data_IF_357845865279
#
_entry.id   IF_357845865279
#
_cell.length_a   1.000
_cell.length_b   1.000
_cell.length_c   1.000
_cell.angle_alpha   90.00
_cell.angle_beta   90.00
_cell.angle_gamma   90.00
#
_symmetry.space_group_name_H-M   'P 1'
#
loop_
_entity.id
_entity.type
_entity.pdbx_description
1 polymer ?
#
# COMPACT_ATOMS: atom_id res chain seq x y z
N UNK A 1 15.49 -2.11 13.41
CA UNK A 1 15.91 -1.47 12.61
C UNK A 1 14.81 -0.85 11.33
N UNK A 2 14.20 0.25 11.50
CA UNK A 2 13.39 0.74 9.94
C UNK A 2 13.89 0.00 8.87
N UNK A 3 13.19 -0.51 7.91
CA UNK A 3 13.41 -1.18 6.82
C UNK A 3 12.84 -0.45 5.86
N UNK A 4 13.23 0.26 4.72
CA UNK A 4 12.47 0.78 3.94
C UNK A 4 12.22 -0.27 3.20
N UNK A 5 10.77 -0.23 2.21
CA UNK A 5 10.12 -1.03 1.50
C UNK A 5 10.70 -0.45 0.09
N UNK A 6 9.61 0.58 0.04
CA UNK A 6 9.68 1.92 -1.13
C UNK A 6 10.35 3.01 -0.51
N UNK A 7 11.39 3.70 -1.95
CA UNK A 7 11.24 4.93 -1.89
C UNK A 7 11.27 5.31 -2.84
N UNK A 8 10.49 6.49 -3.04
CA UNK A 8 9.93 7.24 -4.90
C UNK A 8 10.47 8.07 -4.87
N UNK A 9 12.52 8.34 -5.21
CA UNK A 9 13.09 9.11 -5.02
C UNK A 9 13.43 9.87 -6.92
N UNK A 10 13.10 8.58 -7.89
CA UNK A 10 13.90 8.32 -9.20
C UNK A 10 12.64 8.02 -10.31
N UNK A 11 12.34 7.79 -11.05
CA UNK A 11 11.30 7.21 -12.50
C UNK A 11 11.03 5.65 -12.26
N UNK A 12 12.28 5.61 -11.47
CA UNK A 12 12.44 4.12 -12.16
C UNK A 12 11.55 3.26 -10.64
N UNK A 13 11.23 3.88 -9.65
CA UNK A 13 10.61 3.14 -8.62
C UNK A 13 9.79 3.29 -8.54
N UNK A 14 8.78 4.00 -9.34
CA UNK A 14 7.47 3.37 -10.28
C UNK A 14 7.22 2.51 -11.25
N UNK A 15 8.20 2.20 -11.69
CA UNK A 15 7.46 1.20 -13.05
C UNK A 15 7.42 -0.22 -12.96
N UNK A 16 7.36 -0.86 -11.54
CA UNK A 16 6.93 -2.15 -11.31
C UNK A 16 5.82 -1.92 -11.11
N UNK A 17 4.94 -1.12 -10.68
CA UNK A 17 3.63 -0.68 -10.16
C UNK A 17 2.56 -0.83 -11.21
N UNK A 18 1.79 -1.27 -11.42
CA UNK A 18 0.23 -1.65 -11.69
C UNK A 18 -0.93 -1.48 -11.13
N UNK A 19 -1.51 -0.90 -12.04
CA UNK A 19 -3.07 -0.82 -11.84
C UNK A 19 -4.14 -1.52 -11.43
N UNK A 20 -4.92 -2.01 -10.56
CA UNK A 20 -5.71 -3.16 -10.30
C UNK A 20 -6.90 -2.52 -9.73
N UNK A 21 -7.60 -1.88 -10.55
CA UNK A 21 -8.55 -1.36 -10.72
C UNK A 21 -10.03 -2.44 -10.66
N UNK A 22 -10.90 -1.66 -10.53
CA UNK A 22 -12.86 -2.24 -10.65
C UNK A 22 -12.99 -3.10 -11.70
N UNK A 23 -12.14 -2.71 -12.96
CA UNK A 23 -11.86 -3.40 -13.73
C UNK A 23 -12.65 -4.99 -13.95
N UNK A 24 -11.76 -5.58 -13.06
CA UNK A 24 -11.25 -7.20 -13.21
C UNK A 24 -12.86 -7.53 -12.80
N UNK A 25 -14.20 -6.34 -12.07
CA UNK A 25 -15.17 -6.69 -12.06
C UNK A 25 -15.80 -5.89 -12.84
N UNK A 26 -15.43 -5.12 -14.12
CA UNK A 26 -16.50 -4.40 -14.93
C UNK A 26 -16.87 -3.09 -15.38
N UNK A 27 -16.02 -3.01 -13.88
CA UNK A 27 -16.19 -1.69 -13.48
C UNK A 27 -15.19 -0.80 -14.07
N UNK A 28 -15.49 0.82 -14.34
CA UNK A 28 -14.87 1.64 -14.93
C UNK A 28 -13.87 2.73 -14.67
N UNK A 29 -13.56 2.42 -13.00
CA UNK A 29 -12.52 3.48 -12.15
C UNK A 29 -10.93 3.08 -13.01
N UNK A 30 -10.15 3.52 -13.14
CA UNK A 30 -8.53 3.39 -13.24
C UNK A 30 -7.74 4.87 -12.55
N UNK A 31 -6.60 4.47 -12.25
CA UNK A 31 -5.92 4.65 -11.59
C UNK A 31 -4.36 4.74 -12.37
N UNK A 32 -3.62 5.43 -11.75
CA UNK A 32 -1.81 5.15 -12.10
C UNK A 32 -0.81 5.69 -10.74
N UNK A 33 0.73 5.21 -10.70
CA UNK A 33 0.99 5.60 -9.95
C UNK A 33 2.32 5.98 -11.05
N UNK A 34 2.81 7.50 -10.78
CA UNK A 34 3.53 8.27 -11.74
C UNK A 34 4.24 8.80 -10.83
N UNK A 35 5.77 9.48 -11.18
CA UNK A 35 6.76 9.30 -10.95
C UNK A 35 6.61 10.99 -11.12
N UNK A 36 7.18 12.06 -9.57
CA UNK A 36 6.43 13.76 -10.33
C UNK A 36 8.13 13.99 -9.57
N UNK A 37 8.83 14.84 -10.68
CA UNK A 37 10.12 15.42 -10.43
C UNK A 37 10.94 16.10 -9.18
N UNK A 38 9.53 16.67 -8.79
CA UNK A 38 9.55 17.02 -7.46
C UNK A 38 10.49 15.78 -6.23
N UNK A 39 10.59 14.40 -6.74
CA UNK A 39 11.37 13.50 -6.02
C UNK A 39 10.18 12.77 -4.89
N UNK A 40 8.79 12.35 -5.51
CA UNK A 40 7.62 11.90 -4.93
C UNK A 40 6.68 10.91 -5.99
N UNK A 41 5.99 9.88 -5.68
CA UNK A 41 5.16 9.29 -6.76
C UNK A 41 3.97 10.07 -6.18
N UNK A 42 2.70 9.95 -7.42
CA UNK A 42 1.53 10.69 -7.56
C UNK A 42 0.91 8.85 -7.85
N UNK A 43 -0.15 8.67 -6.87
CA UNK A 43 -0.92 7.64 -7.38
C UNK A 43 -2.26 8.82 -7.67
N UNK A 44 -2.67 8.14 -8.81
CA UNK A 44 -3.66 9.04 -9.15
C UNK A 44 -5.45 8.77 -10.27
N UNK A 45 -6.19 9.35 -10.59
CA UNK A 45 -7.02 8.41 -10.91
C UNK A 45 -8.58 9.15 -10.82
N UNK A 46 -9.30 8.18 -11.26
CA UNK A 46 -10.92 8.36 -11.11
C UNK A 46 -11.33 7.42 -10.22
N UNK A 47 -12.15 7.24 -9.48
CA UNK A 47 -13.47 6.17 -8.83
C UNK A 47 -14.69 6.08 -9.99
N UNK A 48 -15.19 5.90 -9.91
CA UNK A 48 -16.77 5.63 -10.63
C UNK A 48 -17.18 4.62 -10.04
N UNK A 49 -18.77 4.51 -9.94
CA UNK A 49 -20.00 3.97 -9.62
C UNK A 49 -20.14 3.32 -10.65
N UNK A 50 -19.90 3.55 -11.71
CA UNK A 50 -20.87 2.33 -12.74
C UNK A 50 -20.41 1.36 -13.26
N UNK A 51 -21.11 0.24 -13.22
CA UNK A 51 -20.94 -1.04 -13.69
C UNK A 51 -20.39 -1.30 -12.13
N UNK A 52 -20.98 -1.28 -11.13
CA UNK A 52 -20.92 -1.68 -9.81
C UNK A 52 -19.19 -1.72 -9.31
N UNK A 53 -18.52 -0.25 -9.94
CA UNK A 53 -17.46 -0.34 -9.61
C UNK A 53 -17.45 0.26 -8.39
N UNK A 54 -16.08 0.79 -7.81
CA UNK A 54 -16.36 1.68 -6.87
C UNK A 54 -14.70 1.39 -6.13
N UNK A 55 -13.83 1.30 -6.97
CA UNK A 55 -12.24 1.23 -6.11
C UNK A 55 -11.54 1.44 -7.08
N UNK A 56 -10.02 2.22 -7.06
CA UNK A 56 -9.22 2.25 -7.74
C UNK A 56 -7.95 2.06 -7.14
N UNK A 57 -6.97 1.09 -7.61
CA UNK A 57 -5.61 0.75 -6.68
C UNK A 57 -4.35 0.81 -7.75
N UNK A 58 -3.35 0.47 -6.84
CA UNK A 58 -2.23 0.09 -7.60
C UNK A 58 -1.14 -0.94 -6.68
N UNK A 59 -0.71 -1.62 -7.15
CA UNK A 59 0.32 -2.91 -6.78
C UNK A 59 1.20 -2.84 -7.03
N UNK A 60 2.44 -2.97 -6.45
CA UNK A 60 3.81 -3.19 -6.69
C UNK A 60 4.06 -4.75 -7.10
N UNK A 61 5.27 -4.48 -7.62
CA UNK A 61 6.05 -6.00 -8.52
C UNK A 61 6.09 -6.65 -7.09
N UNK A 62 6.91 -8.28 -6.67
CA UNK A 62 7.25 -8.71 -5.67
C UNK A 62 8.44 -7.78 -5.13
N UNK A 63 8.07 -7.60 -3.46
CA UNK A 63 9.09 -6.74 -2.94
C UNK A 63 10.68 -8.36 -2.48
N UNK A 64 11.56 -6.92 -3.15
CA UNK A 64 12.96 -7.62 -3.60
C UNK A 64 13.61 -7.66 -1.76
N UNK A 65 14.04 -8.84 -1.54
CA UNK A 65 14.81 -8.93 -0.30
C UNK A 65 15.73 -7.83 -0.18
N UNK A 66 15.90 -8.25 1.34
CA UNK A 66 17.48 -7.08 1.71
C UNK A 66 18.31 -7.83 1.18
N UNK A 67 19.57 -7.12 1.08
CA UNK A 67 20.84 -7.40 1.00
C UNK A 67 21.40 -8.51 1.84
N UNK A 68 21.52 -9.77 1.82
CA UNK A 68 21.88 -10.73 2.89
C UNK A 68 20.79 -11.96 2.83
N UNK A 69 19.30 -11.22 2.57
CA UNK A 69 18.40 -12.62 2.43
C UNK A 69 18.11 -13.43 1.40
N UNK A 70 18.44 -14.89 1.28
CA UNK A 70 18.23 -15.63 0.34
C UNK A 70 16.46 -15.80 0.09
N UNK A 71 16.30 -15.90 -1.12
CA UNK A 71 15.36 -16.06 -1.76
C UNK A 71 14.34 -17.33 -1.36
N UNK A 72 14.96 -18.56 -0.92
CA UNK A 72 14.41 -19.81 -0.60
C UNK A 72 14.65 -20.21 1.09
N UNK A 73 14.53 -19.36 2.31
CA UNK A 73 14.36 -19.64 3.26
C UNK A 73 14.55 -19.10 4.59
N UNK A 74 13.58 -18.79 5.19
CA UNK A 74 13.54 -18.41 6.93
C UNK A 74 14.62 -16.82 6.78
N UNK A 75 14.04 -16.29 5.99
CA UNK A 75 14.69 -14.48 6.91
C UNK A 75 13.84 -14.24 8.00
N UNK A 76 14.24 -13.73 8.73
CA UNK A 76 13.12 -13.89 9.85
C UNK A 76 11.78 -13.14 9.48
N UNK A 77 10.89 -13.83 9.58
CA UNK A 77 9.24 -13.19 9.73
C UNK A 77 9.60 -12.18 10.29
N UNK A 78 9.19 -11.21 9.47
CA UNK A 78 9.95 -9.41 10.32
C UNK A 78 9.37 -9.23 11.35
N UNK A 79 9.88 -8.99 12.39
CA UNK A 79 9.72 -8.68 13.88
C UNK A 79 9.78 -6.74 13.67
N UNK A 80 8.59 -6.38 12.66
CA UNK A 80 7.74 -5.31 12.47
C UNK A 80 6.54 -5.48 13.06
N UNK A 81 6.55 -3.82 13.86
CA UNK A 81 5.13 -3.54 14.75
C UNK A 81 4.13 -2.56 14.08
N UNK A 82 4.68 -1.75 13.06
CA UNK A 82 4.01 -0.84 12.30
C UNK A 82 4.58 -0.62 11.02
N UNK A 83 3.64 0.11 9.89
CA UNK A 83 4.08 0.40 8.56
C UNK A 83 3.79 2.28 8.60
N UNK A 84 4.61 2.47 8.13
CA UNK A 84 5.17 4.22 8.01
C UNK A 84 4.44 4.81 6.39
N UNK A 85 3.75 5.84 6.51
CA UNK A 85 3.92 6.39 5.16
C UNK A 85 4.33 7.75 5.11
N UNK A 86 5.22 8.20 4.44
CA UNK A 86 5.22 9.35 4.05
C UNK A 86 4.41 10.43 2.82
N UNK A 87 3.14 10.74 3.16
CA UNK A 87 2.14 10.91 1.95
C UNK A 87 1.92 12.64 1.95
N UNK A 88 0.77 12.88 1.16
CA UNK A 88 0.16 14.30 0.95
C UNK A 88 -1.07 14.19 -0.14
N UNK A 89 -1.92 14.16 0.59
CA UNK A 89 -3.37 13.99 0.60
C UNK A 89 -3.98 14.50 -0.46
N UNK A 90 -5.15 14.96 -0.51
CA UNK A 90 -6.24 16.09 -0.92
C UNK A 90 -7.77 15.92 -0.46
N UNK A 91 -7.39 15.29 1.16
CA UNK A 91 -8.40 15.33 2.40
C UNK A 91 -9.36 13.96 2.38
N UNK A 92 -9.28 12.97 1.16
CA UNK A 92 -9.32 11.69 0.83
C UNK A 92 -8.93 10.81 1.77
N UNK A 93 -9.86 9.55 1.83
CA UNK A 93 -9.49 8.65 2.98
C UNK A 93 -8.54 7.00 1.75
N UNK A 94 -7.65 6.33 2.36
CA UNK A 94 -6.99 5.79 1.84
C UNK A 94 -6.88 4.45 2.51
N UNK A 95 -6.40 3.45 1.20
CA UNK A 95 -6.17 2.19 2.14
C UNK A 95 -4.89 1.72 1.85
N UNK A 96 -4.20 1.29 2.73
CA UNK A 96 -2.55 0.36 2.56
C UNK A 96 -2.79 -1.33 2.40
N UNK A 97 -2.47 -1.75 1.56
CA UNK A 97 -2.58 -3.43 1.38
C UNK A 97 -1.71 -3.74 1.08
N UNK A 98 -0.93 -4.99 2.44
CA UNK A 98 -0.04 -5.76 2.05
C UNK A 98 -0.54 -7.05 2.04
N UNK A 99 0.73 -8.02 1.00
CA UNK A 99 0.04 -9.42 0.54
C UNK A 99 1.29 -9.88 1.21
N UNK A 100 1.15 -11.60 1.39
CA UNK A 100 2.06 -12.16 2.20
C UNK A 100 2.28 -13.15 1.32
N UNK A 101 1.58 -13.48 0.36
CA UNK A 101 1.31 -14.69 -0.73
C UNK A 101 1.70 -14.18 -2.20
N UNK A 102 2.70 -14.83 -2.79
CA UNK A 102 2.79 -14.46 -4.71
C UNK A 102 2.08 -15.02 -5.03
N UNK A 103 0.63 -15.19 -4.98
CA UNK A 103 -0.64 -15.60 -5.58
C UNK A 103 -1.20 -14.24 -6.21
N UNK A 104 -1.52 -14.06 -7.32
CA UNK A 104 -2.73 -12.83 -7.78
C UNK A 104 -4.06 -12.70 -6.95
N UNK A 105 -4.66 -13.15 -6.65
CA UNK A 105 -5.71 -13.55 -5.56
C UNK A 105 -5.60 -13.94 -3.74
N UNK A 106 -4.83 -13.88 -3.45
CA UNK A 106 -4.62 -13.77 -1.79
C UNK A 106 -5.17 -13.01 -0.89
N UNK A 107 -4.89 -13.36 0.05
CA UNK A 107 -5.36 -12.56 1.31
C UNK A 107 -4.63 -11.32 0.74
N UNK A 108 -5.77 -10.21 1.85
CA UNK A 108 -4.95 -8.61 1.25
C UNK A 108 -5.01 -8.45 2.73
N UNK A 109 -4.47 -7.82 3.88
CA UNK A 109 -4.32 -6.86 4.71
C UNK A 109 -4.19 -5.77 4.40
N UNK A 110 -5.57 -4.99 4.63
CA UNK A 110 -6.17 -3.87 4.73
C UNK A 110 -5.81 -3.03 5.87
N UNK A 111 -5.18 -1.51 5.65
CA UNK A 111 -5.75 -0.29 6.64
C UNK A 111 -6.08 1.01 6.23
N UNK A 112 -6.59 1.63 6.48
CA UNK A 112 -7.16 2.64 6.21
C UNK A 112 -6.54 3.86 6.81
N UNK A 113 -6.25 5.15 6.07
CA UNK A 113 -5.79 6.40 6.70
C UNK A 113 -6.29 7.24 6.18
N UNK A 114 -6.32 8.62 6.64
CA UNK A 114 -6.82 9.77 6.52
C UNK A 114 -5.67 10.63 5.85
N UNK A 115 -5.98 11.69 4.65
CA UNK A 115 -5.09 12.73 4.57
C UNK A 115 -5.66 14.04 4.64
N UNK A 116 -4.98 14.90 5.07
CA UNK A 116 -5.25 16.42 4.72
C UNK A 116 -5.00 17.26 3.27
N UNK A 117 -5.60 17.66 2.50
CA UNK A 117 -5.26 18.68 1.93
C UNK A 117 -4.13 19.09 1.48
N UNK A 118 -3.31 18.74 0.91
CA UNK A 118 -2.48 19.96 0.73
C UNK A 118 -1.04 19.33 1.68
N UNK A 119 -0.89 18.53 2.32
CA UNK A 119 -0.14 18.72 2.88
C UNK A 119 0.92 17.38 3.95
N UNK A 120 2.03 17.53 3.56
CA UNK A 120 2.67 16.26 4.03
C UNK A 120 2.85 15.86 5.40
N UNK A 121 2.48 14.57 5.50
CA UNK A 121 2.38 13.73 6.71
C UNK A 121 3.00 12.50 6.64
N UNK A 122 3.19 12.18 8.06
CA UNK A 122 4.04 10.61 8.29
C UNK A 122 2.50 9.87 9.01
N UNK A 123 2.03 8.81 8.38
CA UNK A 123 1.12 8.22 8.60
C UNK A 123 1.81 6.67 9.46
N UNK A 124 1.45 6.59 10.62
CA UNK A 124 1.73 5.59 11.15
C UNK A 124 0.88 4.18 11.23
N UNK A 125 0.58 2.85 10.83
CA UNK A 125 -0.41 1.95 10.81
C UNK A 125 0.23 0.56 11.58
N UNK A 126 -0.33 0.81 12.37
CA UNK A 126 0.31 -0.49 13.46
C UNK A 126 -0.49 -1.82 12.87
N UNK A 127 0.46 -2.70 13.17
CA UNK A 127 0.14 -4.45 12.73
C UNK A 127 -1.39 -4.59 13.05
N UNK A 128 -1.93 -4.34 14.18
CA UNK A 128 -3.14 -4.72 14.42
C UNK A 128 -4.56 -3.81 13.78
N UNK A 129 -3.99 -2.81 13.22
CA UNK A 129 -4.97 -2.12 12.47
C UNK A 129 -5.32 -2.83 11.08
N UNK A 130 -3.87 -3.29 10.62
CA UNK A 130 -4.38 -4.79 9.43
C UNK A 130 -5.32 -5.55 9.44
N UNK A 131 -6.49 -5.22 8.94
CA UNK A 131 -7.84 -6.04 8.35
C UNK A 131 -7.38 -7.69 7.65
N UNK A 132 -7.32 -8.93 7.16
CA UNK A 132 -7.36 -9.82 6.08
C UNK A 132 -8.47 -9.80 5.61
N UNK A 133 -8.04 -9.25 4.33
CA UNK A 133 -9.49 -9.45 3.34
C UNK A 133 -9.36 -10.16 2.16
N UNK A 134 -10.10 -10.82 1.60
CA UNK A 134 -10.53 -11.59 0.29
C UNK A 134 -11.72 -10.99 -0.23
N UNK A 135 -11.63 -10.18 -1.53
CA UNK A 135 -11.99 -9.81 -2.01
C UNK A 135 -13.43 -8.84 -1.76
N UNK A 136 -12.86 -8.18 -0.67
CA UNK A 136 -13.71 -7.10 -0.28
C UNK A 136 -14.01 -8.32 1.09
N UNK A 137 -13.92 -9.02 1.24
CA UNK A 137 -14.95 -10.28 2.62
C UNK A 137 -13.27 -10.10 3.76
N UNK A 138 -14.21 -9.75 4.69
CA UNK A 138 -12.99 -10.32 5.70
C UNK A 138 -12.86 -12.18 5.82
N UNK A 139 -11.45 -11.90 6.61
CA UNK A 139 -10.98 -13.41 6.96
C UNK A 139 -10.17 -13.87 7.85
N UNK A 140 -11.15 -14.00 9.15
CA UNK A 140 -10.94 -13.96 10.10
C UNK A 140 -9.83 -15.00 10.63
N UNK A 141 -9.65 -16.57 10.01
CA UNK A 141 -8.80 -17.57 9.91
C UNK A 141 -7.37 -17.14 9.34
N UNK A 142 -7.06 -15.93 8.84
CA UNK A 142 -5.93 -15.48 8.11
C UNK A 142 -5.12 -15.51 9.20
N UNK A 143 -3.62 -16.12 8.87
CA UNK A 143 -2.66 -15.60 9.51
C UNK A 143 -1.81 -14.48 10.24
N UNK A 144 -1.46 -14.36 11.33
CA UNK A 144 -1.07 -13.04 11.69
C UNK A 144 -0.07 -12.55 11.08
N UNK A 145 -0.17 -11.09 10.57
CA UNK A 145 0.49 -10.32 9.87
C UNK A 145 1.90 -10.36 10.24
N UNK A 146 2.08 -10.37 11.44
CA UNK A 146 3.27 -9.86 12.38
C UNK A 146 4.40 -11.37 12.24
N UNK A 147 3.62 -12.42 11.84
CA UNK A 147 5.23 -13.63 11.02
C UNK A 147 4.99 -14.09 9.55
N UNK A 148 4.71 -12.77 9.03
CA UNK A 148 4.62 -13.00 7.69
C UNK A 148 5.56 -11.86 6.91
N UNK A 149 6.00 -12.93 5.81
CA UNK A 149 6.59 -11.57 5.26
C UNK A 149 5.78 -11.10 4.03
N UNK A 150 6.07 -9.49 4.12
CA UNK A 150 5.80 -8.75 3.20
C UNK A 150 6.24 -8.85 1.42
N UNK A 151 5.02 -9.40 0.27
CA UNK A 151 5.68 -9.86 -0.55
C UNK A 151 5.09 -9.09 -1.68
N UNK A 152 4.04 -8.54 -1.35
CA UNK A 152 3.59 -6.95 -2.59
C UNK A 152 2.83 -5.93 -1.51
N UNK A 153 3.11 -4.88 -1.67
CA UNK A 153 2.34 -3.63 -1.18
C UNK A 153 1.23 -2.47 -2.60
N UNK A 154 0.05 -2.47 -1.71
CA UNK A 154 -0.52 -1.89 -2.77
C UNK A 154 -1.22 -0.59 -1.86
N UNK A 155 -1.64 0.59 -2.90
CA UNK A 155 -2.21 1.69 -2.81
C UNK A 155 -3.57 1.55 -3.07
N UNK A 156 -5.22 1.87 -2.31
CA UNK A 156 -6.38 1.52 -2.84
C UNK A 156 -7.43 3.12 -2.47
N UNK A 157 -8.06 3.37 -3.11
CA UNK A 157 -9.14 4.03 -2.83
C UNK A 157 -10.67 3.54 -2.48
N UNK A 158 -11.28 3.24 -2.20
CA UNK A 158 -12.69 2.99 -2.13
C UNK A 158 -13.56 3.64 -1.52
N UNK A 159 -14.55 2.96 -0.51
CA UNK A 159 -15.43 3.30 0.29
C UNK A 159 -16.56 4.49 -0.25
N UNK A 160 -16.81 4.27 -1.31
CA UNK A 160 -17.62 5.27 -2.41
C UNK A 160 -17.54 6.98 -2.53
N UNK A 161 -16.20 6.96 -2.06
CA UNK A 161 -14.92 8.14 -2.58
C UNK A 161 -14.83 8.49 -4.42
N UNK A 162 -16.27 8.40 -4.27
CA UNK A 162 -16.42 9.09 -6.41
C UNK A 162 -15.29 10.29 -6.44
N UNK A 163 -15.09 9.98 -8.20
CA UNK A 163 -14.65 11.28 -8.59
C UNK A 163 -12.72 11.43 -8.56
N UNK A 164 -12.55 12.27 -8.81
CA UNK A 164 -10.82 12.36 -9.20
C UNK A 164 -10.46 12.52 -7.94
N UNK A 165 -8.72 11.94 -7.63
CA UNK A 165 -8.57 11.65 -6.49
C UNK A 165 -7.26 11.76 -6.91
N UNK A 166 -5.75 12.59 -5.90
CA UNK A 166 -4.64 12.37 -6.48
C UNK A 166 -3.80 12.26 -4.61
N UNK A 167 -2.76 10.93 -4.24
CA UNK A 167 -2.17 10.48 -3.43
C UNK A 167 -0.49 10.81 -3.91
N UNK A 168 0.18 12.23 -3.26
CA UNK A 168 1.57 11.81 -3.38
C UNK A 168 2.02 11.25 -1.94
N UNK A 169 3.23 10.39 -2.32
CA UNK A 169 4.12 9.65 -1.64
C UNK A 169 5.26 9.57 -1.75
N UNK A 170 5.93 9.75 -0.86
CA UNK A 170 7.51 9.30 -0.72
C UNK A 170 8.38 8.19 -0.66
N UNK A 171 7.66 7.75 0.44
CA UNK A 171 8.39 6.37 0.84
C UNK A 171 7.16 5.71 1.75
N UNK A 172 7.54 3.96 1.93
CA UNK A 172 6.99 3.32 2.88
C UNK A 172 7.77 2.49 3.85
N UNK A 173 7.75 2.12 4.77
CA UNK A 173 8.92 1.35 5.44
C UNK A 173 8.37 0.79 6.33
N UNK A 174 8.99 -0.45 7.00
CA UNK A 174 8.63 -0.78 8.01
C UNK A 174 9.56 -0.06 9.55
N UNK A 175 8.36 -0.35 11.10
CA UNK A 175 9.33 -0.13 11.71
C UNK A 175 8.56 -0.98 13.38
N UNK A 176 9.88 -1.05 13.65
CA UNK A 176 10.07 -2.10 14.81
C UNK A 176 9.72 -1.22 16.37
N UNK A 177 9.60 -2.05 17.31
CA UNK A 177 9.32 -1.13 19.04
C UNK A 177 10.55 -0.84 18.97
N UNK A 178 10.42 0.61 19.07
CA UNK A 178 11.48 1.25 19.72
C UNK A 178 12.19 1.82 18.70
N UNK A 179 11.90 1.91 17.58
CA UNK A 179 11.99 3.23 16.47
C UNK A 179 11.14 4.35 16.35
N UNK A 180 10.80 5.20 17.80
CA UNK A 180 10.50 6.03 17.96
C UNK A 180 11.42 7.28 17.80
N UNK A 181 11.05 8.07 16.90
CA UNK A 181 11.00 9.53 16.22
C UNK A 181 12.45 10.05 16.48
N UNK A 182 13.88 10.27 16.28
CA UNK A 182 14.40 11.55 16.62
C UNK A 182 13.39 12.70 15.98
N UNK A 183 13.31 13.19 16.77
CA UNK A 183 12.65 15.05 16.51
C UNK A 183 13.43 15.28 15.01
#
# INVERSE_FOLDING_TARGET
>A
MPRTLFLFDRPESVATWSAIDDRVMGGVSRSTLRFDPAGHAVFAGLVSPDNNGGFASVRSALVQPAAGESDGGGGEAGGFDAIELDVRGDGRRYKLNLRTDRSFDGVNYQAAFDTSAGTWSRVRLPLADFQPTWRGRPVPDAPPLREARIEQVGLMIADRQFGGFELAIRRIRTLCEGDEEGR
#
